data_IF_213225372959
#
_entry.id   IF_213225372959
#
_cell.length_a   1.000
_cell.length_b   1.000
_cell.length_c   1.000
_cell.angle_alpha   90.00
_cell.angle_beta   90.00
_cell.angle_gamma   90.00
#
_symmetry.space_group_name_H-M   'P 1'
#
loop_
_entity.id
_entity.type
_entity.pdbx_description
1 polymer ?
#
# COMPACT_ATOMS: atom_id res chain seq x y z
N UNK A 1 -4.24 -12.04 30.25
CA UNK A 1 -3.50 -11.88 29.74
C UNK A 1 -3.69 -11.83 27.82
N UNK A 2 -4.11 -12.95 27.57
CA UNK A 2 -4.73 -13.05 26.06
C UNK A 2 -5.38 -11.91 25.35
N UNK A 3 -5.69 -10.90 26.08
CA UNK A 3 -6.39 -9.75 24.89
C UNK A 3 -5.00 -8.77 24.82
N UNK A 4 -4.10 -8.57 25.78
CA UNK A 4 -2.87 -7.81 25.94
C UNK A 4 -1.91 -8.60 24.44
N UNK A 5 -1.59 -9.55 24.42
CA UNK A 5 -0.84 -10.10 23.27
C UNK A 5 -1.43 -9.95 21.96
N UNK A 6 -3.01 -10.07 22.00
CA UNK A 6 -3.87 -9.57 20.96
C UNK A 6 -3.20 -8.32 20.24
N UNK A 7 -3.35 -7.58 21.39
CA UNK A 7 -3.29 -6.54 21.05
C UNK A 7 -2.29 -5.89 20.17
N UNK A 8 -1.06 -6.20 21.20
CA UNK A 8 0.30 -6.54 20.88
C UNK A 8 0.98 -7.04 19.42
N UNK A 9 -0.18 -8.45 19.10
CA UNK A 9 0.45 -8.79 17.71
C UNK A 9 -0.61 -7.95 17.07
N UNK A 10 -1.73 -7.15 17.13
CA UNK A 10 -2.34 -6.86 15.79
C UNK A 10 -1.67 -5.47 15.73
N UNK A 11 -1.20 -4.85 16.77
CA UNK A 11 -0.34 -3.60 16.91
C UNK A 11 1.49 -3.98 15.69
N UNK A 12 1.76 -4.88 16.18
CA UNK A 12 2.81 -5.28 15.27
C UNK A 12 2.63 -5.80 13.71
N UNK A 13 1.45 -6.38 13.57
CA UNK A 13 1.01 -6.23 12.28
C UNK A 13 0.66 -4.98 11.78
N UNK A 14 0.08 -4.17 11.94
CA UNK A 14 -0.04 -3.05 11.50
C UNK A 14 1.33 -2.11 10.90
N UNK A 15 2.16 -2.20 12.11
CA UNK A 15 3.27 -1.78 11.70
C UNK A 15 3.80 -1.91 10.50
N UNK A 16 3.86 -3.58 10.38
CA UNK A 16 4.90 -4.13 9.36
C UNK A 16 4.17 -3.82 8.19
N UNK A 17 2.21 -4.30 8.00
CA UNK A 17 1.81 -4.11 6.62
C UNK A 17 2.03 -2.30 6.41
N UNK A 18 1.88 -1.27 7.81
CA UNK A 18 1.91 0.25 7.26
C UNK A 18 3.76 0.47 6.43
N UNK A 19 4.66 -0.56 6.82
CA UNK A 19 6.00 -0.52 6.79
C UNK A 19 5.88 -0.73 4.95
N UNK A 20 5.47 -1.83 4.67
CA UNK A 20 5.23 -2.42 3.21
C UNK A 20 4.77 -1.26 2.50
N UNK A 21 3.46 -1.08 3.24
CA UNK A 21 2.76 0.51 2.66
C UNK A 21 3.53 1.54 2.00
N UNK A 22 4.52 1.85 2.98
CA UNK A 22 5.29 2.78 2.54
C UNK A 22 6.46 2.60 2.04
N UNK A 23 6.67 1.93 2.09
CA UNK A 23 7.92 1.56 1.03
C UNK A 23 7.67 1.39 -0.72
N UNK A 24 6.67 1.29 -0.93
CA UNK A 24 5.65 1.66 -2.20
C UNK A 24 5.15 2.83 -2.30
N UNK A 25 5.37 4.10 -1.47
CA UNK A 25 5.45 5.19 -1.47
C UNK A 25 6.56 5.99 -1.76
N UNK A 26 7.54 5.18 -1.66
CA UNK A 26 9.30 5.51 -1.44
C UNK A 26 9.52 5.53 -2.73
N UNK A 27 10.53 6.98 -3.06
CA UNK A 27 11.01 7.10 -4.59
C UNK A 27 12.33 5.93 -4.44
N UNK A 28 12.91 5.97 -3.54
CA UNK A 28 13.64 4.96 -3.87
C UNK A 28 13.28 3.29 -4.26
N UNK A 29 12.74 3.00 -3.57
CA UNK A 29 12.03 1.47 -3.48
C UNK A 29 11.27 1.53 -5.11
N UNK A 30 10.26 2.47 -5.71
CA UNK A 30 9.92 2.41 -6.96
C UNK A 30 10.97 2.23 -8.21
N UNK A 31 12.15 2.96 -7.04
CA UNK A 31 12.88 2.84 -8.85
C UNK A 31 13.69 1.41 -9.04
N UNK A 32 12.99 0.35 -7.72
CA UNK A 32 13.69 -0.88 -8.44
C UNK A 32 12.99 -1.82 -7.56
N UNK A 33 12.64 -2.49 -9.33
CA UNK A 33 11.77 -3.29 -9.79
C UNK A 33 11.13 -4.38 -8.94
N UNK A 34 12.65 -5.19 -8.59
CA UNK A 34 12.69 -6.08 -7.72
C UNK A 34 12.02 -6.12 -6.36
N UNK A 35 12.11 -4.89 -6.01
CA UNK A 35 11.42 -5.05 -3.99
C UNK A 35 10.17 -4.80 -4.90
N UNK A 36 9.44 -3.75 -5.80
CA UNK A 36 8.15 -3.96 -6.18
C UNK A 36 7.17 -5.51 -6.57
N UNK A 37 8.51 -5.71 -7.60
CA UNK A 37 7.84 -6.98 -7.72
C UNK A 37 7.17 -8.37 -6.29
N UNK A 38 8.57 -8.26 -5.62
CA UNK A 38 8.23 -8.76 -4.46
C UNK A 38 7.39 -8.61 -3.73
N UNK A 39 6.88 -7.04 -3.56
CA UNK A 39 5.61 -6.48 -2.61
C UNK A 39 4.35 -7.02 -3.25
N UNK A 40 4.27 -7.19 -4.53
CA UNK A 40 2.64 -6.90 -5.07
C UNK A 40 2.72 -8.24 -5.83
N UNK A 41 1.53 -8.98 -5.07
CA UNK A 41 1.21 -10.02 -5.65
C UNK A 41 1.10 -10.53 -7.00
N UNK A 42 1.39 -11.57 -7.70
CA UNK A 42 1.10 -12.06 -9.11
C UNK A 42 -0.46 -11.21 -9.94
N UNK A 43 -1.33 -11.88 -8.58
CA UNK A 43 -3.01 -11.30 -9.27
C UNK A 43 -3.32 -10.16 -8.71
N UNK A 44 -2.05 -9.35 -8.60
CA UNK A 44 -2.44 -7.55 -8.20
C UNK A 44 -3.03 -6.83 -9.34
N UNK A 45 -3.98 -6.09 -8.82
CA UNK A 45 -4.80 -4.93 -9.59
C UNK A 45 -5.08 -3.72 -8.85
N UNK A 46 -5.40 -2.94 -9.58
CA UNK A 46 -5.05 -1.13 -8.85
C UNK A 46 -6.44 -0.90 -9.58
N UNK A 47 -6.97 0.43 -9.02
CA UNK A 47 -8.09 1.42 -9.52
C UNK A 47 -7.50 2.24 -9.09
N UNK A 48 -6.76 3.18 -9.55
CA UNK A 48 -7.09 4.91 -9.42
C UNK A 48 -7.48 5.81 -9.16
N UNK A 49 -7.25 7.00 -8.82
CA UNK A 49 -8.14 8.39 -7.85
C UNK A 49 -9.20 8.53 -9.44
N UNK A 50 -8.23 8.03 -10.63
CA UNK A 50 -9.18 8.51 -12.42
C UNK A 50 -10.49 7.65 -12.00
N UNK A 51 -10.61 6.09 -11.68
CA UNK A 51 -11.31 5.31 -11.97
C UNK A 51 -10.76 4.38 -13.17
N UNK A 52 -9.87 4.66 -13.05
CA UNK A 52 -8.59 3.57 -14.53
C UNK A 52 -8.47 2.35 -13.45
N UNK A 53 -8.18 1.29 -14.29
CA UNK A 53 -8.19 -0.54 -13.19
C UNK A 53 -6.24 -0.45 -14.18
N UNK A 54 -5.74 -1.14 -13.10
CA UNK A 54 -4.15 -1.31 -14.04
C UNK A 54 -3.77 -2.62 -13.17
N UNK A 55 -3.44 -3.32 -14.14
CA UNK A 55 -3.11 -4.17 -13.13
C UNK A 55 -1.09 -4.49 -13.30
N UNK A 56 -0.65 -5.11 -12.35
CA UNK A 56 0.81 -5.42 -11.61
C UNK A 56 1.38 -4.94 -12.87
N UNK A 57 1.49 -5.49 -13.84
CA UNK A 57 2.81 -4.91 -14.87
C UNK A 57 2.89 -3.23 -15.09
N UNK A 58 1.42 -3.08 -15.70
CA UNK A 58 1.48 -1.74 -15.75
C UNK A 58 1.41 -0.98 -14.60
N UNK A 59 1.20 -0.79 -13.54
CA UNK A 59 1.62 -0.30 -12.59
C UNK A 59 3.17 -0.47 -12.07
N UNK A 60 3.58 -1.94 -11.99
CA UNK A 60 5.42 -1.68 -12.07
C UNK A 60 5.84 -0.97 -13.14
N UNK A 61 5.79 -1.11 -14.42
CA UNK A 61 5.87 -0.09 -15.48
C UNK A 61 6.18 1.48 -15.22
N UNK A 62 4.49 2.27 -14.15
CA UNK A 62 4.58 3.61 -14.21
C UNK A 62 5.09 3.69 -12.90
N UNK A 63 5.45 2.68 -12.06
CA UNK A 63 6.40 3.75 -11.04
C UNK A 63 7.70 3.71 -11.30
N UNK A 64 8.47 2.58 -12.16
CA UNK A 64 9.91 2.93 -12.45
C UNK A 64 10.00 3.90 -13.63
N UNK A 65 8.84 4.22 -14.32
CA UNK A 65 8.76 5.62 -15.16
C UNK A 65 8.54 6.89 -15.01
N UNK A 66 8.45 6.74 -13.28
CA UNK A 66 8.46 8.29 -12.59
C UNK A 66 9.47 8.94 -12.49
N UNK A 67 9.74 10.21 -13.19
CA UNK A 67 11.14 10.70 -13.25
C UNK A 67 10.93 12.25 -12.28
N UNK A 68 9.57 12.39 -11.88
CA UNK A 68 9.40 13.41 -10.86
C UNK A 68 9.23 13.01 -9.17
N UNK A 69 9.87 13.42 -8.27
CA UNK A 69 9.46 13.04 -7.55
C UNK A 69 8.62 13.66 -6.80
N UNK A 70 7.64 12.78 -6.14
CA UNK A 70 6.26 13.31 -5.48
C UNK A 70 6.74 12.70 -4.04
N UNK A 71 6.09 13.19 -2.90
CA UNK A 71 6.26 13.65 -1.77
C UNK A 71 4.89 13.24 -1.64
N UNK A 72 4.66 11.76 -0.98
CA UNK A 72 3.08 11.04 -0.60
C UNK A 72 3.46 11.32 0.67
N UNK A 73 2.31 12.29 1.37
CA UNK A 73 2.26 12.19 3.09
C UNK A 73 1.30 11.11 3.19
N UNK A 74 1.00 10.21 4.13
CA UNK A 74 -0.28 9.40 4.75
C UNK A 74 -0.12 9.53 6.27
N UNK A 75 -1.46 9.65 6.65
CA UNK A 75 -1.87 9.25 8.04
C UNK A 75 -3.26 8.50 8.44
N UNK A 76 -3.57 8.40 9.07
CA UNK A 76 -4.82 8.16 9.71
C UNK A 76 -4.91 6.32 9.16
N UNK A 77 -3.96 5.64 9.40
CA UNK A 77 -3.99 4.27 9.03
C UNK A 77 -4.61 3.29 10.25
N UNK A 78 -5.81 2.55 9.50
CA UNK A 78 -6.23 1.74 10.35
C UNK A 78 -5.84 0.45 9.82
N UNK A 79 -5.82 -1.01 10.37
CA UNK A 79 -5.71 -2.14 9.98
C UNK A 79 -6.65 -3.05 10.56
N UNK A 80 -7.49 -3.31 9.30
CA UNK A 80 -8.77 -4.47 10.28
C UNK A 80 -8.39 -5.85 9.35
N UNK A 81 -8.50 -7.03 10.68
CA UNK A 81 -7.97 -8.13 10.48
C UNK A 81 -9.13 -8.92 9.70
N UNK A 82 -9.08 -9.51 8.26
CA UNK A 82 -10.03 -10.20 7.60
C UNK A 82 -9.88 -11.66 8.16
N UNK A 83 -8.98 -12.09 7.95
CA UNK A 83 -8.58 -13.64 8.56
C UNK A 83 -6.91 -13.53 8.85
N UNK A 84 -6.41 -15.21 9.40
CA UNK A 84 -5.27 -15.00 9.60
C UNK A 84 -4.28 -14.58 8.15
N UNK A 85 -5.09 -14.81 7.17
CA UNK A 85 -3.86 -14.51 6.08
C UNK A 85 -4.40 -13.43 5.18
N UNK A 86 -5.29 -12.57 5.49
CA UNK A 86 -5.59 -11.09 4.77
C UNK A 86 -6.24 -10.05 5.87
N UNK A 87 -5.32 -8.75 5.61
CA UNK A 87 -5.78 -8.03 5.91
C UNK A 87 -6.25 -6.73 5.04
N UNK A 88 -6.94 -5.85 6.08
CA UNK A 88 -7.29 -4.36 4.89
C UNK A 88 -6.69 -3.33 6.27
N UNK A 89 -5.78 -2.51 4.82
CA UNK A 89 -5.30 -1.01 5.27
C UNK A 89 -6.00 0.36 4.75
N UNK A 90 -6.47 0.59 5.47
CA UNK A 90 -6.93 1.81 4.96
C UNK A 90 -6.46 3.06 5.18
N UNK A 91 -6.31 4.01 4.78
CA UNK A 91 -5.77 5.33 5.09
C UNK A 91 -5.69 6.98 4.27
N UNK A 92 -5.45 8.37 4.34
CA UNK A 92 -5.43 8.88 4.44
C UNK A 92 -4.39 9.61 3.72
N UNK A 93 -4.06 9.42 2.02
CA UNK A 93 -2.86 9.83 1.39
C UNK A 93 -3.27 11.31 1.03
N UNK A 94 -2.33 12.48 0.94
CA UNK A 94 -2.62 13.75 0.35
C UNK A 94 -1.06 14.02 0.13
N UNK A 95 -1.02 15.05 -0.70
CA UNK A 95 -0.08 15.78 -1.56
C UNK A 95 -0.51 17.29 -1.78
N UNK A 96 0.64 18.26 -1.34
CA UNK A 96 0.55 19.46 -2.13
C UNK A 96 0.73 19.91 -3.36
N UNK A 97 0.18 21.04 -3.98
CA UNK A 97 1.13 21.29 -4.96
C UNK A 97 1.39 22.51 -5.37
N UNK A 98 1.20 22.54 -6.33
CA UNK A 98 2.93 24.57 -6.73
C UNK A 98 2.10 25.76 -5.37
N UNK A 99 1.10 25.30 -5.62
CA UNK A 99 -0.23 26.77 -5.07
C UNK A 99 -0.71 26.39 -4.08
N UNK A 100 -0.07 24.89 -2.97
CA UNK A 100 -0.53 24.35 -1.70
C UNK A 100 -1.74 23.80 -1.57
N UNK A 101 -2.51 23.50 -3.12
CA UNK A 101 -3.70 23.05 -2.78
C UNK A 101 -3.13 21.39 -2.68
N UNK A 102 -3.79 20.84 -1.79
CA UNK A 102 -4.04 19.79 -1.14
C UNK A 102 -5.14 18.79 -1.75
N UNK A 103 -4.35 17.54 -2.47
CA UNK A 103 -5.33 16.71 -3.01
C UNK A 103 -5.26 15.38 -1.73
N UNK A 104 -6.33 15.22 -1.24
CA UNK A 104 -6.88 14.31 -0.33
C UNK A 104 -7.28 13.26 -1.22
N UNK A 105 -6.92 11.95 -0.69
CA UNK A 105 -7.41 10.95 -1.51
C UNK A 105 -7.52 9.43 -0.28
N UNK A 106 -8.44 9.00 -0.19
CA UNK A 106 -8.86 7.66 1.03
C UNK A 106 -8.15 6.54 0.19
N UNK A 107 -7.33 5.39 0.83
CA UNK A 107 -6.66 4.22 0.28
C UNK A 107 -7.05 3.62 1.07
N UNK A 108 -7.58 2.06 -0.18
CA UNK A 108 -7.75 1.31 0.30
C UNK A 108 -6.55 0.03 -0.42
N UNK A 109 -5.81 -0.65 0.78
CA UNK A 109 -5.06 -2.13 0.83
C UNK A 109 -5.35 -3.23 0.86
N UNK A 110 -5.02 -3.93 0.76
CA UNK A 110 -5.56 -6.18 0.77
C UNK A 110 -4.47 -6.23 0.36
N UNK A 111 -3.72 -7.04 1.79
CA UNK A 111 -2.74 -7.44 1.64
C UNK A 111 -3.00 -8.86 2.57
N UNK A 112 -2.59 -10.11 1.70
CA UNK A 112 -2.47 -11.31 1.77
C UNK A 112 -1.00 -11.77 2.26
N UNK A 113 -1.30 -12.44 2.74
CA UNK A 113 0.08 -13.34 3.72
C UNK A 113 0.83 -14.51 2.62
N UNK A 114 1.94 -14.14 1.98
CA UNK A 114 2.97 -14.63 1.26
C UNK A 114 2.90 -16.63 1.34
N UNK A 115 2.80 -16.85 0.57
CA UNK A 115 2.78 -18.67 0.85
C UNK A 115 4.18 -19.12 0.14
N UNK A 116 4.92 -17.80 -1.22
CA UNK A 116 5.45 -18.64 -1.48
C UNK A 116 7.28 -18.26 -0.53
N UNK A 117 7.60 -19.18 -0.27
CA UNK A 117 9.11 -19.31 0.54
C UNK A 117 10.18 -18.93 0.42
N UNK A 118 9.99 -18.63 -1.18
CA UNK A 118 11.58 -18.08 -1.72
C UNK A 118 11.22 -16.29 -1.56
N UNK A 119 10.71 -15.91 -1.55
CA UNK A 119 9.89 -14.04 -1.84
C UNK A 119 10.21 -13.75 -0.09
N UNK A 120 10.74 -12.71 0.26
CA UNK A 120 11.59 -12.38 1.13
C UNK A 120 10.23 -11.82 1.78
N UNK A 121 9.28 -11.13 1.31
CA UNK A 121 8.20 -10.49 2.15
C UNK A 121 7.11 -11.34 2.76
N UNK A 122 6.67 -10.97 3.37
CA UNK A 122 5.98 -12.01 4.60
C UNK A 122 4.66 -11.60 3.95
N UNK A 123 3.87 -10.69 3.33
CA UNK A 123 3.12 -10.12 2.70
C UNK A 123 2.98 -9.59 1.44
N UNK A 124 2.00 -9.45 0.64
CA UNK A 124 2.42 -8.90 -0.54
C UNK A 124 0.87 -7.72 -0.73
N UNK A 125 0.76 -7.19 -1.30
CA UNK A 125 -0.59 -6.45 -1.84
C UNK A 125 -1.07 -7.22 -2.99
N UNK A 126 -2.39 -7.53 -2.69
CA UNK A 126 -3.71 -8.00 -3.67
C UNK A 126 -4.34 -7.15 -4.61
N UNK A 127 -4.62 -5.73 -4.08
CA UNK A 127 -5.36 -5.09 -4.56
C UNK A 127 -5.00 -3.43 -4.10
N UNK A 128 -5.19 -2.79 -4.65
CA UNK A 128 -4.86 -1.17 -3.86
C UNK A 128 -6.16 -0.01 -4.53
N UNK A 129 -6.95 0.59 -4.05
CA UNK A 129 -7.99 1.05 -4.42
C UNK A 129 -7.85 2.45 -3.53
N UNK A 130 -7.66 3.89 -4.46
CA UNK A 130 -7.87 5.55 -3.85
C UNK A 130 -9.10 5.96 -4.70
N UNK A 131 -9.40 6.92 -3.76
CA UNK A 131 -10.92 7.45 -4.16
C UNK A 131 -10.85 8.81 -3.60
N UNK A 132 -10.82 9.91 -4.37
CA UNK A 132 -10.75 11.30 -4.03
C UNK A 132 -11.84 11.56 -2.27
N UNK A 133 -11.65 12.19 -1.89
CA UNK A 133 -12.25 12.95 -0.58
C UNK A 133 -13.57 13.42 -1.37
N UNK A 134 -14.91 13.94 -0.25
CA UNK A 134 -15.77 14.56 -1.24
C UNK A 134 -15.58 15.76 -0.99
N UNK A 135 -14.35 16.26 -0.50
CA UNK A 135 -14.32 17.82 -0.31
C UNK A 135 -13.30 18.58 -1.70
#
# INVERSE_FOLDING_TARGET
MGSELMISETQTLQSLIVHYERQLHCQATRSQKTIIDQLLHRDFFEIGRSGMRYDKQQVIDALISETVEQQIQADNFELSVVDEKSVLLTYLSYRADENNIVSKTWRTSLWIKNADSQNPADWQMRFHQGTPTAN
#
